data_IF_150452469457
#
_entry.id   IF_150452469457
#
_cell.length_a   1.000
_cell.length_b   1.000
_cell.length_c   1.000
_cell.angle_alpha   90.00
_cell.angle_beta   90.00
_cell.angle_gamma   90.00
#
_symmetry.space_group_name_H-M   'P 1'
#
loop_
_entity.id
_entity.type
_entity.pdbx_description
1 polymer ?
#
# COMPACT_ATOMS: atom_id res chain seq x y z
N UNK A 1 -17.76 -14.50 10.20
CA UNK A 1 -16.56 -13.13 9.68
C UNK A 1 -16.53 -11.79 10.84
N UNK A 2 -15.17 -11.54 10.73
CA UNK A 2 -14.33 -10.26 11.45
C UNK A 2 -14.98 -9.10 10.37
N UNK A 3 -15.64 -7.69 10.81
CA UNK A 3 -16.09 -6.67 10.48
C UNK A 3 -14.70 -5.58 10.24
N UNK A 4 -14.72 -5.24 9.44
CA UNK A 4 -13.14 -4.22 9.66
C UNK A 4 -13.78 -2.89 8.81
N UNK A 5 -13.11 -2.01 8.90
CA UNK A 5 -13.36 -0.91 8.23
C UNK A 5 -11.88 0.05 8.49
N UNK A 6 -11.75 1.19 6.78
CA UNK A 6 -10.06 1.97 6.67
C UNK A 6 -10.30 2.67 8.28
N UNK A 7 -9.08 3.05 8.44
CA UNK A 7 -8.93 4.43 9.52
C UNK A 7 -8.65 5.31 8.32
N UNK A 8 -7.81 5.23 7.12
CA UNK A 8 -7.20 5.85 5.97
C UNK A 8 -8.63 6.41 5.44
N UNK A 9 -8.29 7.92 4.83
CA UNK A 9 -9.05 8.00 3.52
C UNK A 9 -9.47 7.43 2.45
N UNK A 10 -10.38 7.81 1.63
CA UNK A 10 -10.21 7.06 0.32
C UNK A 10 -8.85 7.81 -0.36
N UNK A 11 -8.38 9.06 -0.53
CA UNK A 11 -7.46 8.96 -1.06
C UNK A 11 -6.28 8.83 -0.20
N UNK A 12 -5.88 8.51 0.49
CA UNK A 12 -4.48 7.67 1.29
C UNK A 12 -4.71 6.35 0.90
N UNK A 13 -6.28 5.47 0.59
CA UNK A 13 -6.13 4.27 0.35
C UNK A 13 -5.56 4.14 -0.97
N UNK A 14 -5.06 5.01 -2.18
CA UNK A 14 -4.56 4.72 -3.15
C UNK A 14 -3.20 5.09 -2.72
N UNK A 15 -2.83 5.71 -1.84
CA UNK A 15 -1.03 5.36 -1.79
C UNK A 15 0.02 4.44 -1.98
N UNK A 16 0.85 4.09 -1.72
CA UNK A 16 1.44 2.47 -1.93
C UNK A 16 1.71 2.43 -0.38
N UNK A 17 1.66 0.98 -0.13
CA UNK A 17 2.16 0.48 1.14
C UNK A 17 2.67 1.21 2.40
N UNK A 18 3.82 1.22 1.55
CA UNK A 18 4.93 1.66 2.56
C UNK A 18 3.97 3.43 3.28
N UNK A 19 3.48 4.07 2.09
CA UNK A 19 2.88 5.30 2.78
C UNK A 19 1.61 5.13 4.15
N UNK A 20 0.91 4.17 3.86
CA UNK A 20 -0.30 4.00 4.32
C UNK A 20 0.23 3.42 5.92
N UNK A 21 1.15 2.30 5.84
CA UNK A 21 1.45 2.00 7.02
C UNK A 21 2.31 2.81 7.69
N UNK A 22 3.00 3.58 7.27
CA UNK A 22 3.59 4.47 7.58
C UNK A 22 2.43 5.55 8.37
N UNK A 23 1.39 5.81 7.50
CA UNK A 23 0.49 6.69 8.30
C UNK A 23 -0.66 6.29 9.52
N UNK A 24 -0.38 4.87 9.34
CA UNK A 24 -1.20 3.80 10.41
C UNK A 24 -0.67 3.93 11.86
N UNK A 25 0.75 3.78 11.47
CA UNK A 25 1.96 3.75 12.70
C UNK A 25 1.65 4.67 13.03
N UNK A 26 2.22 5.82 12.45
CA UNK A 26 2.29 7.56 13.04
C UNK A 26 1.07 7.87 13.74
N UNK A 27 -0.27 7.66 13.09
CA UNK A 27 -1.31 8.28 13.64
C UNK A 27 -2.27 7.33 14.64
N UNK A 28 -2.32 6.03 14.29
CA UNK A 28 -2.64 4.67 15.39
C UNK A 28 -1.97 4.28 15.81
N UNK A 29 -0.48 4.11 15.78
CA UNK A 29 0.53 3.17 16.86
C UNK A 29 0.37 1.76 16.62
N UNK A 30 0.18 1.00 14.89
CA UNK A 30 0.40 -0.07 14.81
C UNK A 30 0.85 -0.47 13.13
N UNK A 31 1.80 -1.40 13.02
CA UNK A 31 1.82 -1.32 11.55
C UNK A 31 0.79 -2.76 10.88
N UNK A 32 -0.24 -2.06 9.77
CA UNK A 32 -0.83 -2.89 9.36
C UNK A 32 -0.48 -4.12 8.32
N UNK A 33 -1.40 -5.37 9.07
CA UNK A 33 -0.79 -6.72 8.54
C UNK A 33 -1.91 -7.04 7.82
N UNK A 34 -2.87 -6.00 7.00
CA UNK A 34 -4.36 -6.47 6.28
C UNK A 34 -3.51 -7.43 4.40
N UNK A 35 -4.79 -8.24 4.21
CA UNK A 35 -3.44 -9.04 3.04
C UNK A 35 -3.21 -7.56 1.31
N UNK A 36 -3.72 -6.79 1.48
CA UNK A 36 -2.97 -5.44 0.54
C UNK A 36 -1.50 -5.17 1.41
N UNK A 37 -0.90 -4.98 2.71
CA UNK A 37 0.18 -4.76 3.50
C UNK A 37 1.00 -5.29 3.41
N UNK A 38 0.31 -6.89 3.39
CA UNK A 38 1.69 -8.27 3.02
C UNK A 38 1.82 -8.90 2.01
N UNK A 39 1.07 -8.31 1.00
CA UNK A 39 1.36 -8.65 -0.36
C UNK A 39 2.97 -8.82 -0.56
N UNK A 40 3.16 -9.57 -1.45
CA UNK A 40 4.39 -9.34 -2.23
C UNK A 40 4.53 -8.12 -3.11
N UNK A 41 3.35 -7.84 -3.64
CA UNK A 41 3.12 -7.05 -5.42
C UNK A 41 2.64 -5.47 -4.34
N UNK A 42 3.04 -4.34 -4.94
CA UNK A 42 2.37 -3.27 -4.87
C UNK A 42 2.03 -2.14 -5.96
N UNK A 43 0.93 -2.81 -6.45
CA UNK A 43 0.58 -1.72 -7.72
C UNK A 43 0.56 -0.11 -7.87
N UNK A 44 0.41 0.00 -6.32
CA UNK A 44 0.31 1.34 -6.51
C UNK A 44 1.82 1.99 -6.35
N UNK A 45 2.50 1.30 -6.33
CA UNK A 45 4.65 1.23 -6.63
C UNK A 45 5.43 0.95 -7.97
N UNK A 46 4.75 1.02 -8.87
CA UNK A 46 4.92 0.78 -9.89
C UNK A 46 6.15 1.60 -10.72
N UNK A 47 6.98 1.55 -11.59
CA UNK A 47 8.13 1.82 -12.19
C UNK A 47 8.18 1.06 -13.83
N UNK A 48 7.83 2.16 -14.76
CA UNK A 48 8.47 1.65 -15.95
C UNK A 48 9.98 1.21 -16.15
N UNK A 49 10.30 -0.14 -16.65
CA UNK A 49 11.35 -0.68 -16.82
C UNK A 49 12.22 -0.27 -17.65
N UNK A 50 13.54 0.20 -16.68
CA UNK A 50 14.25 0.81 -17.96
C UNK A 50 15.23 0.27 -18.86
N UNK A 51 14.88 -0.74 -19.31
CA UNK A 51 15.39 -1.62 -20.59
C UNK A 51 14.49 -1.68 -21.57
N UNK A 52 13.31 -1.56 -21.26
CA UNK A 52 12.47 -1.85 -22.41
C UNK A 52 10.94 -0.75 -22.55
N UNK A 53 11.27 0.11 -21.42
CA UNK A 53 9.71 1.18 -20.96
C UNK A 53 8.50 1.29 -21.44
N UNK A 54 8.18 -0.76 -21.50
CA UNK A 54 7.00 -1.51 -21.99
C UNK A 54 6.48 -1.84 -20.43
N UNK A 55 7.23 -2.71 -19.91
CA UNK A 55 7.40 -3.58 -18.67
C UNK A 55 7.49 -2.63 -17.41
N UNK A 56 6.35 -3.15 -16.37
CA UNK A 56 6.71 -2.60 -15.21
C UNK A 56 7.67 -3.10 -14.31
N UNK A 57 8.52 -2.26 -13.41
CA UNK A 57 9.22 -3.18 -12.15
C UNK A 57 8.41 -2.09 -10.44
N UNK A 58 8.06 -3.58 -9.47
CA UNK A 58 7.27 -3.23 -8.67
C UNK A 58 8.36 -3.83 -7.18
#
# INVERSE_FOLDING_TARGET
DEICVSYLSEEALLDCTKTRVDDLDSTKGFLCTCPRCVANEDPSRVFACPSCSLGEVT
#
